data_IF_595033943758
#
_entry.id   IF_595033943758
#
_cell.length_a   1.000
_cell.length_b   1.000
_cell.length_c   1.000
_cell.angle_alpha   90.00
_cell.angle_beta   90.00
_cell.angle_gamma   90.00
#
_symmetry.space_group_name_H-M   'P 1'
#
loop_
_entity.id
_entity.type
_entity.pdbx_description
1 polymer ?
#
# COMPACT_ATOMS: atom_id res chain seq x y z
N UNK A 1 15.38 55.14 -0.39
CA UNK A 1 13.94 55.38 -0.24
C UNK A 1 13.64 54.97 -2.00
N UNK A 2 13.35 53.36 -1.35
CA UNK A 2 13.06 52.80 -2.97
C UNK A 2 11.12 52.53 -2.60
N UNK A 3 10.82 52.92 -3.73
CA UNK A 3 9.09 53.14 -3.76
C UNK A 3 8.41 51.83 -4.27
N UNK A 4 8.18 50.69 -3.31
CA UNK A 4 7.69 49.88 -3.70
C UNK A 4 6.14 49.96 -4.59
N UNK A 5 6.18 49.67 -5.79
CA UNK A 5 5.00 49.89 -6.27
C UNK A 5 3.95 48.81 -6.14
N UNK A 6 2.75 48.31 -5.17
CA UNK A 6 2.37 47.22 -5.25
C UNK A 6 1.52 47.09 -6.51
N UNK A 7 1.48 45.68 -6.77
CA UNK A 7 0.34 45.12 -8.32
C UNK A 7 -0.65 44.25 -7.50
N UNK A 8 -1.84 44.72 -8.05
CA UNK A 8 -3.20 44.65 -7.51
C UNK A 8 -3.34 43.18 -8.11
N UNK A 9 -3.87 41.80 -7.22
CA UNK A 9 -4.43 40.93 -8.11
C UNK A 9 -5.54 41.16 -8.59
N UNK A 10 -5.80 40.21 -10.00
CA UNK A 10 -6.76 40.45 -10.57
C UNK A 10 -7.74 39.63 -11.03
N UNK A 11 -9.00 39.20 -10.49
CA UNK A 11 -9.81 38.54 -10.10
C UNK A 11 -10.83 37.87 -11.23
N UNK A 12 -10.63 36.74 -11.65
CA UNK A 12 -10.85 35.79 -12.62
C UNK A 12 -12.26 35.18 -11.58
N UNK A 13 -13.52 36.11 -12.41
CA UNK A 13 -14.11 34.89 -12.41
C UNK A 13 -14.95 34.05 -13.31
N UNK A 14 -14.72 32.71 -12.70
CA UNK A 14 -15.28 31.51 -12.92
C UNK A 14 -17.13 31.51 -13.31
N UNK A 15 -17.22 31.90 -14.13
CA UNK A 15 -18.82 31.65 -14.64
C UNK A 15 -19.15 30.69 -14.78
N UNK A 16 -19.99 29.67 -13.83
CA UNK A 16 -20.57 28.69 -13.69
C UNK A 16 -21.85 28.43 -14.38
N UNK A 17 -21.43 27.88 -15.75
CA UNK A 17 -23.21 27.73 -16.56
C UNK A 17 -23.66 26.74 -16.01
N UNK A 18 -24.97 26.17 -15.26
CA UNK A 18 -25.84 25.27 -14.87
C UNK A 18 -26.52 24.31 -16.46
N UNK A 19 -26.74 24.02 -17.23
CA UNK A 19 -27.68 23.16 -17.90
C UNK A 19 -28.11 21.96 -17.64
N UNK A 20 -29.39 22.78 -16.88
CA UNK A 20 -30.59 21.50 -16.60
C UNK A 20 -31.27 21.55 -17.93
N UNK A 21 -31.16 19.41 -17.98
CA UNK A 21 -32.00 18.87 -19.55
C UNK A 21 -32.57 18.49 -18.35
N UNK A 22 -34.17 18.29 -18.61
CA UNK A 22 -35.16 17.47 -18.22
C UNK A 22 -35.78 16.60 -19.14
N UNK A 23 -36.44 15.57 -18.52
CA UNK A 23 -37.09 13.98 -18.98
C UNK A 23 -37.03 13.45 -19.94
N UNK A 24 -36.93 11.85 -19.69
CA UNK A 24 -37.84 11.38 -20.09
C UNK A 24 -38.07 10.07 -19.48
N UNK A 25 -39.14 9.70 -19.17
CA UNK A 25 -39.53 7.97 -18.35
C UNK A 25 -40.44 6.84 -19.19
N UNK A 26 -39.62 6.11 -19.09
CA UNK A 26 -40.40 4.92 -19.98
C UNK A 26 -40.11 3.64 -18.37
N UNK A 27 -41.24 3.09 -18.12
CA UNK A 27 -42.15 2.15 -18.13
C UNK A 27 -41.13 1.00 -17.47
N UNK A 28 -42.11 0.37 -16.09
CA UNK A 28 -42.42 -0.87 -15.49
C UNK A 28 -42.52 -2.65 -16.06
N UNK A 29 -42.21 -3.21 -16.34
CA UNK A 29 -42.00 -4.65 -16.54
C UNK A 29 -42.47 -5.72 -15.72
N UNK A 30 -43.22 -6.13 -14.66
CA UNK A 30 -43.43 -7.11 -13.82
C UNK A 30 -43.37 -8.27 -14.71
N UNK A 31 -42.55 -9.40 -14.50
CA UNK A 31 -42.23 -10.30 -14.94
C UNK A 31 -42.46 -11.70 -14.05
N UNK A 32 -43.91 -12.55 -14.07
CA UNK A 32 -43.96 -13.64 -12.81
C UNK A 32 -43.33 -14.66 -12.74
N UNK A 33 -43.78 -14.84 -11.27
CA UNK A 33 -43.13 -15.96 -11.04
C UNK A 33 -43.23 -17.46 -11.78
N UNK A 34 -42.26 -18.04 -11.45
CA UNK A 34 -42.79 -19.73 -11.01
C UNK A 34 -42.09 -20.56 -10.74
N UNK A 35 -43.08 -21.26 -9.89
CA UNK A 35 -42.88 -22.13 -8.76
C UNK A 35 -42.49 -23.23 -9.43
N UNK A 36 -41.57 -23.92 -9.25
CA UNK A 36 -41.16 -24.82 -10.06
C UNK A 36 -40.70 -26.08 -9.34
N UNK A 37 -41.55 -26.61 -8.19
CA UNK A 37 -41.24 -27.79 -7.44
C UNK A 37 -39.47 -28.51 -7.27
N UNK A 38 -39.08 -28.28 -5.73
CA UNK A 38 -37.57 -29.53 -5.39
C UNK A 38 -37.93 -30.72 -5.84
N UNK A 39 -36.50 -30.68 -6.67
CA UNK A 39 -35.90 -32.29 -6.34
C UNK A 39 -34.52 -32.23 -5.50
N UNK A 40 -34.63 -32.87 -4.26
CA UNK A 40 -33.97 -33.44 -3.33
C UNK A 40 -32.77 -34.14 -4.18
N UNK A 41 -31.61 -33.53 -4.46
CA UNK A 41 -30.35 -34.35 -4.95
C UNK A 41 -29.54 -34.45 -3.68
N UNK A 42 -29.22 -35.53 -3.32
CA UNK A 42 -28.31 -36.18 -1.94
C UNK A 42 -26.46 -35.49 -2.58
N UNK A 43 -26.00 -35.10 -1.28
CA UNK A 43 -25.10 -34.41 -0.83
C UNK A 43 -24.11 -35.71 -1.79
N UNK A 44 -22.42 -35.39 -2.72
CA UNK A 44 -21.63 -36.10 -2.50
C UNK A 44 -20.58 -35.11 -1.52
N UNK A 45 -20.60 -35.94 -0.35
CA UNK A 45 -19.16 -35.30 0.54
C UNK A 45 -17.91 -35.49 -0.33
N UNK A 46 -17.78 -33.90 -1.06
CA UNK A 46 -16.22 -33.71 -1.47
C UNK A 46 -15.83 -31.93 -0.80
N UNK A 47 -14.92 -32.84 -0.14
CA UNK A 47 -13.85 -31.91 -0.12
C UNK A 47 -13.53 -30.39 -0.26
N UNK A 48 -13.74 -30.19 1.34
CA UNK A 48 -13.63 -28.98 2.34
C UNK A 48 -12.47 -28.79 2.85
N UNK A 49 -11.42 -28.86 1.87
CA UNK A 49 -10.17 -28.36 1.88
C UNK A 49 -9.45 -27.45 0.64
N UNK A 50 -10.22 -26.83 0.07
CA UNK A 50 -9.62 -26.19 -1.16
C UNK A 50 -9.74 -24.74 -1.14
N UNK A 51 -10.73 -24.27 0.02
CA UNK A 51 -11.38 -23.14 0.18
C UNK A 51 -10.47 -22.27 1.12
N UNK A 52 -9.90 -22.10 1.68
CA UNK A 52 -8.84 -21.04 2.55
C UNK A 52 -7.80 -20.10 1.48
N UNK A 53 -7.60 -20.09 0.32
CA UNK A 53 -6.98 -19.32 -0.20
C UNK A 53 -8.00 -18.15 -0.95
N UNK A 54 -7.97 -17.15 -0.19
CA UNK A 54 -7.77 -15.55 -0.50
C UNK A 54 -9.22 -14.97 -0.56
N UNK A 55 -10.12 -14.76 0.36
CA UNK A 55 -11.02 -13.93 1.00
C UNK A 55 -10.21 -12.84 1.46
N UNK A 56 -9.82 -12.08 0.31
CA UNK A 56 -9.08 -10.63 0.83
C UNK A 56 -10.35 -9.59 1.57
N UNK A 57 -10.34 -9.16 2.58
CA UNK A 57 -11.30 -8.25 3.45
C UNK A 57 -11.70 -7.43 2.62
N UNK A 58 -13.05 -7.66 2.52
CA UNK A 58 -13.27 -6.22 1.63
C UNK A 58 -13.52 -5.30 1.64
N UNK A 59 -12.44 -4.62 0.58
CA UNK A 59 -11.93 -3.71 0.27
C UNK A 59 -10.11 -3.33 0.48
N UNK A 60 -9.35 -4.44 0.82
CA UNK A 60 -7.56 -4.55 1.24
C UNK A 60 -7.62 -4.57 -0.39
N UNK A 61 -8.11 -5.02 -1.37
CA UNK A 61 -7.70 -4.88 -2.76
C UNK A 61 -7.60 -3.14 -3.44
N UNK A 62 -8.63 -2.82 -3.16
CA UNK A 62 -8.68 -1.57 -3.36
C UNK A 62 -8.04 -0.28 -2.83
N UNK A 63 -7.55 -1.06 -1.54
CA UNK A 63 -6.61 0.06 -0.66
C UNK A 63 -5.00 0.04 -1.05
N UNK A 64 -4.39 -1.88 -1.50
CA UNK A 64 -3.42 -1.92 -2.03
C UNK A 64 -3.14 -0.86 -3.53
N UNK A 65 -4.33 -1.32 -4.20
CA UNK A 65 -4.31 -0.29 -5.31
C UNK A 65 -4.02 0.93 -5.31
N UNK A 66 -4.86 2.23 -4.48
CA UNK A 66 -4.06 3.20 -3.61
C UNK A 66 -2.71 3.44 -3.24
N UNK A 67 -2.30 2.49 -2.28
CA UNK A 67 -0.81 2.77 -2.28
C UNK A 67 -0.14 2.32 -3.49
N UNK A 68 -0.66 1.60 -4.75
CA UNK A 68 0.38 1.19 -6.14
C UNK A 68 0.30 2.44 -6.49
N UNK A 69 -0.88 3.38 -6.56
CA UNK A 69 -0.84 4.28 -7.87
C UNK A 69 -0.16 5.58 -7.10
N UNK A 70 -0.33 5.55 -5.79
CA UNK A 70 0.85 6.77 -5.04
C UNK A 70 2.19 6.78 -4.90
N UNK A 71 2.47 5.56 -4.80
CA UNK A 71 4.16 4.76 -4.95
C UNK A 71 4.89 4.48 -6.16
N UNK A 72 3.77 4.49 -7.46
CA UNK A 72 4.01 3.73 -8.98
C UNK A 72 5.41 5.12 -9.38
N UNK A 73 5.07 6.45 -9.27
CA UNK A 73 6.23 7.74 -8.85
C UNK A 73 7.75 7.56 -8.70
N UNK A 74 7.59 6.08 -7.49
CA UNK A 74 9.00 6.00 -7.17
C UNK A 74 9.74 5.44 -7.67
N UNK A 75 9.47 4.19 -8.54
CA UNK A 75 10.20 3.58 -9.88
C UNK A 75 11.41 4.38 -10.01
N UNK A 76 11.39 5.83 -10.36
CA UNK A 76 12.08 6.90 -10.23
C UNK A 76 12.87 7.05 -8.93
N UNK A 77 13.90 6.95 -8.49
CA UNK A 77 14.55 7.12 -7.33
C UNK A 77 14.84 8.63 -7.31
N UNK A 78 15.06 9.64 -7.96
CA UNK A 78 15.60 10.86 -7.79
C UNK A 78 14.05 11.49 -7.13
N UNK A 79 12.77 10.59 -7.61
CA UNK A 79 11.32 11.37 -7.05
C UNK A 79 11.42 10.74 -5.72
N UNK A 80 11.96 9.75 -5.17
CA UNK A 80 11.66 9.35 -4.07
C UNK A 80 12.48 10.29 -2.92
N UNK A 81 13.98 10.49 -3.58
CA UNK A 81 14.80 11.15 -2.92
C UNK A 81 14.89 12.81 -2.78
N UNK A 82 14.04 13.45 -3.80
CA UNK A 82 13.25 14.38 -4.04
C UNK A 82 12.05 14.97 -3.08
N UNK A 83 11.76 13.98 -2.65
CA UNK A 83 10.03 13.69 -1.64
C UNK A 83 10.40 13.07 -0.75
N UNK A 84 12.20 12.90 0.06
CA UNK A 84 12.61 13.09 1.51
C UNK A 84 12.99 11.63 1.86
N UNK A 85 12.59 10.81 0.47
CA UNK A 85 13.30 9.25 1.09
C UNK A 85 14.76 9.05 0.61
N UNK A 86 15.37 9.05 1.79
CA UNK A 86 16.46 8.43 1.84
C UNK A 86 17.20 7.41 2.70
N UNK A 87 18.67 6.80 1.59
CA UNK A 87 18.63 5.10 2.29
C UNK A 87 19.50 5.30 3.67
N UNK A 88 18.78 4.07 4.79
CA UNK A 88 18.95 3.91 6.27
C UNK A 88 19.32 2.77 6.25
N UNK A 89 21.29 3.28 6.04
CA UNK A 89 21.98 1.45 6.06
C UNK A 89 22.12 0.78 4.16
N UNK A 90 22.31 -0.32 4.91
CA UNK A 90 22.49 -1.09 3.86
C UNK A 90 21.66 -2.13 3.18
N UNK A 91 21.70 -2.86 2.03
CA UNK A 91 20.44 -3.90 1.84
C UNK A 91 20.30 -4.62 2.91
N UNK A 92 19.61 -5.11 3.88
CA UNK A 92 19.08 -6.36 4.60
C UNK A 92 18.35 -7.47 4.07
N UNK A 93 19.58 -8.70 4.27
CA UNK A 93 19.26 -9.98 4.01
C UNK A 93 18.73 -10.85 5.62
N UNK A 94 18.46 -11.97 5.40
CA UNK A 94 17.72 -12.57 6.35
C UNK A 94 19.60 -13.49 6.41
N UNK A 95 19.99 -13.75 7.49
CA UNK A 95 21.20 -14.05 7.63
C UNK A 95 20.79 -15.80 7.64
N UNK A 96 19.86 -16.48 7.87
CA UNK A 96 19.41 -17.73 7.88
C UNK A 96 18.94 -18.11 6.79
N UNK A 97 18.68 -17.16 5.54
CA UNK A 97 18.64 -17.71 4.22
C UNK A 97 17.03 -17.43 3.64
N UNK A 98 16.01 -16.81 4.68
CA UNK A 98 14.75 -16.31 4.68
C UNK A 98 14.38 -15.43 3.09
N UNK A 99 15.79 -15.04 2.79
CA UNK A 99 15.35 -13.55 1.66
C UNK A 99 15.72 -12.66 2.41
N UNK A 100 15.76 -11.56 1.43
CA UNK A 100 15.83 -9.67 1.33
C UNK A 100 14.54 -8.97 1.60
N UNK A 101 14.62 -7.44 2.61
CA UNK A 101 13.89 -6.75 2.41
C UNK A 101 14.57 -5.82 1.39
N UNK A 102 15.73 -5.38 1.40
CA UNK A 102 15.97 -4.73 0.44
C UNK A 102 16.51 -3.12 1.27
N UNK A 103 16.89 -2.19 0.50
CA UNK A 103 17.55 -1.10 0.81
C UNK A 103 16.48 -0.69 1.37
N UNK A 104 16.26 -0.15 2.68
CA UNK A 104 15.00 1.33 3.01
C UNK A 104 15.43 2.56 2.75
N UNK A 105 14.96 3.41 2.11
CA UNK A 105 14.90 4.57 2.02
C UNK A 105 13.44 4.97 2.60
N UNK A 106 14.41 5.76 4.19
CA UNK A 106 13.31 6.01 4.66
C UNK A 106 12.32 8.05 4.74
N UNK A 107 11.53 8.58 4.82
CA UNK A 107 10.96 9.69 5.51
C UNK A 107 10.49 10.13 6.77
N UNK A 108 11.74 10.79 7.15
CA UNK A 108 11.00 10.76 8.84
C UNK A 108 9.91 12.07 9.18
N UNK A 109 9.77 12.61 8.30
CA UNK A 109 8.68 13.50 8.22
C UNK A 109 7.18 12.61 8.12
N UNK A 110 7.28 11.12 7.61
CA UNK A 110 6.04 10.59 7.82
C UNK A 110 5.66 10.01 8.58
N UNK A 111 6.42 10.25 10.32
CA UNK A 111 6.76 9.47 11.08
C UNK A 111 5.26 10.15 11.80
N UNK A 112 4.63 8.87 12.96
CA UNK A 112 3.74 9.07 13.90
C UNK A 112 2.49 9.25 13.18
N UNK A 113 2.28 8.91 11.32
CA UNK A 113 0.61 8.80 10.78
C UNK A 113 0.64 7.50 10.29
N UNK A 114 -0.57 6.97 9.69
CA UNK A 114 -0.86 5.95 9.24
C UNK A 114 -1.90 5.89 8.04
N UNK A 115 -1.07 6.61 7.18
CA UNK A 115 -1.51 7.01 5.74
C UNK A 115 -1.09 6.02 4.96
N UNK A 116 -2.37 4.94 3.97
CA UNK A 116 -1.71 4.09 3.33
C UNK A 116 -0.84 4.52 2.32
N UNK A 117 -1.23 6.18 1.68
CA UNK A 117 -0.96 6.44 0.44
C UNK A 117 0.51 7.48 0.82
N UNK A 118 1.25 7.23 2.02
CA UNK A 118 2.05 8.17 2.30
C UNK A 118 2.72 6.68 3.44
N UNK A 119 3.61 5.91 2.57
CA UNK A 119 4.56 4.68 3.68
C UNK A 119 5.45 5.37 4.24
N UNK A 120 6.29 5.12 5.05
CA UNK A 120 7.31 6.20 6.40
C UNK A 120 8.63 4.80 5.52
N UNK A 121 8.94 4.22 5.06
CA UNK A 121 9.90 3.24 3.55
C UNK A 121 9.56 2.52 2.57
N UNK A 122 10.33 3.23 1.82
CA UNK A 122 10.59 2.73 0.18
C UNK A 122 11.69 1.01 0.27
N UNK A 123 10.75 0.18 -0.17
CA UNK A 123 12.30 -1.10 -0.39
C UNK A 123 12.64 -1.25 -2.03
N UNK A 124 13.89 -0.76 -1.60
CA UNK A 124 14.84 -0.88 -3.61
C UNK A 124 15.63 -2.22 -3.16
N UNK A 125 15.82 -2.61 -4.33
CA UNK A 125 16.82 -3.55 -4.44
C UNK A 125 17.82 -3.02 -5.04
N UNK A 126 19.00 -2.99 -5.70
CA UNK A 126 19.92 -3.03 -6.53
C UNK A 126 20.17 -3.76 -7.53
N UNK A 127 20.16 -3.36 -8.51
CA UNK A 127 20.36 -4.54 -9.97
C UNK A 127 21.35 -4.47 -10.66
N UNK A 128 21.78 -5.25 -11.58
CA UNK A 128 23.02 -5.25 -11.95
C UNK A 128 23.67 -4.83 -12.41
N UNK A 129 23.07 -3.88 -13.20
CA UNK A 129 23.55 -2.05 -13.96
C UNK A 129 23.24 -1.06 -12.99
N UNK A 130 23.36 -1.18 -11.78
CA UNK A 130 23.57 -0.29 -10.53
C UNK A 130 22.64 0.98 -10.01
N UNK A 131 21.45 0.25 -11.17
CA UNK A 131 19.32 1.31 -11.14
C UNK A 131 19.30 0.78 -9.61
N UNK A 132 18.09 1.53 -9.16
CA UNK A 132 17.57 0.92 -8.00
C UNK A 132 16.49 0.66 -8.40
N UNK A 133 15.85 -0.47 -7.75
CA UNK A 133 14.50 -1.34 -7.93
C UNK A 133 13.63 -1.20 -6.90
N UNK A 134 12.38 -0.45 -7.19
CA UNK A 134 11.30 -0.61 -6.34
C UNK A 134 10.72 -1.85 -5.60
N UNK A 135 10.73 -2.49 -4.85
CA UNK A 135 10.30 -3.68 -4.58
C UNK A 135 8.99 -3.78 -3.79
N UNK A 136 9.25 -2.69 -2.58
CA UNK A 136 7.92 -3.02 -1.82
C UNK A 136 7.57 -1.51 -1.19
N UNK A 137 7.08 -1.28 -0.41
CA UNK A 137 6.56 0.08 0.57
C UNK A 137 6.87 -0.55 2.27
N UNK A 138 7.45 -0.15 3.10
CA UNK A 138 6.98 -0.48 4.69
C UNK A 138 6.31 0.94 5.49
N UNK A 139 5.76 0.28 6.50
CA UNK A 139 4.88 1.15 7.17
C UNK A 139 5.64 1.18 9.02
N UNK A 140 6.07 2.29 9.26
CA UNK A 140 6.47 1.79 11.00
C UNK A 140 5.37 2.11 11.79
N UNK A 141 5.45 1.52 12.99
CA UNK A 141 4.52 1.58 14.02
C UNK A 141 4.75 3.15 14.45
N UNK A 142 3.29 3.66 14.53
CA UNK A 142 3.40 5.28 15.11
C UNK A 142 3.73 5.46 16.37
N UNK A 143 3.44 4.00 17.37
CA UNK A 143 4.08 4.14 18.89
C UNK A 143 6.21 3.55 18.92
N UNK A 144 6.37 4.32 19.62
CA UNK A 144 7.68 3.92 20.30
C UNK A 144 7.25 2.29 21.30
N UNK A 145 8.43 1.33 21.24
CA UNK A 145 8.47 -0.09 21.62
C UNK A 145 7.93 0.14 23.33
N UNK A 146 8.62 1.17 24.00
CA UNK A 146 9.14 1.61 25.11
C UNK A 146 7.29 1.99 25.88
N UNK A 147 6.38 2.26 25.31
CA UNK A 147 5.01 2.94 25.93
C UNK A 147 4.11 1.33 25.88
N UNK A 148 4.01 0.51 27.23
CA UNK A 148 3.28 -0.69 27.13
C UNK A 148 2.21 -0.15 27.26
N UNK A 149 1.30 0.89 27.00
CA UNK A 149 -0.17 1.14 26.96
C UNK A 149 -0.47 1.46 25.45
N UNK A 150 0.51 1.55 24.70
CA UNK A 150 0.33 1.98 23.11
C UNK A 150 -0.17 1.09 22.52
N UNK A 151 -1.61 0.73 21.97
CA UNK A 151 -1.88 0.18 20.91
C UNK A 151 -1.19 -0.10 19.65
N UNK A 152 -0.37 -1.07 19.10
CA UNK A 152 -0.12 -1.14 17.81
C UNK A 152 -1.14 -0.69 16.72
N UNK A 153 -0.70 0.18 15.64
CA UNK A 153 -1.21 0.65 14.72
C UNK A 153 -2.03 -0.42 14.20
N UNK A 154 -2.79 -0.11 13.26
CA UNK A 154 -3.68 -1.09 12.34
C UNK A 154 -3.46 -0.23 11.10
N UNK A 155 -2.83 -1.56 9.98
CA UNK A 155 -2.76 -0.89 8.74
C UNK A 155 -3.57 -2.41 7.96
N UNK A 156 -4.30 -2.27 6.62
CA UNK A 156 -4.74 -3.07 5.73
C UNK A 156 -5.16 -4.33 6.50
N UNK A 157 -6.06 -4.35 8.14
CA UNK A 157 -6.54 -5.40 8.62
C UNK A 157 -4.64 -5.99 9.41
N UNK A 158 -4.02 -5.48 9.48
CA UNK A 158 -3.39 -6.33 10.33
C UNK A 158 -2.10 -5.48 11.48
N UNK A 159 -2.07 -5.55 12.13
CA UNK A 159 -1.12 -5.55 13.54
C UNK A 159 0.19 -5.12 12.50
N UNK A 160 1.23 -4.47 13.61
CA UNK A 160 2.42 -4.43 13.07
C UNK A 160 3.33 -5.46 13.52
N UNK A 161 4.10 -5.86 12.93
CA UNK A 161 4.74 -7.47 13.27
C UNK A 161 6.06 -6.64 14.02
N UNK A 162 6.69 -7.75 14.97
CA UNK A 162 8.04 -7.44 15.34
C UNK A 162 9.15 -7.81 15.27
N UNK A 163 8.95 -7.65 13.21
CA UNK A 163 10.48 -7.87 12.73
C UNK A 163 10.60 -6.63 12.77
N UNK A 164 11.97 -6.25 13.56
CA UNK A 164 12.54 -5.17 13.83
C UNK A 164 13.89 -5.30 12.86
N UNK A 165 13.95 -4.49 11.70
CA UNK A 165 15.12 -4.44 10.99
C UNK A 165 15.75 -3.05 11.19
N UNK A 166 14.76 -2.01 11.50
CA UNK A 166 14.54 -0.63 11.62
C UNK A 166 14.63 -0.52 12.98
N UNK A 167 15.40 -0.24 13.68
CA UNK A 167 15.90 0.16 15.02
C UNK A 167 14.87 0.14 16.10
N UNK A 168 14.63 -0.68 16.86
CA UNK A 168 13.90 -0.73 17.18
C UNK A 168 11.79 -0.71 16.88
N UNK A 169 11.41 -0.69 15.71
CA UNK A 169 10.10 -0.15 15.81
C UNK A 169 9.90 -1.97 14.53
N UNK A 170 7.91 -1.96 15.27
CA UNK A 170 7.65 -3.09 14.50
C UNK A 170 7.55 -2.00 13.13
N UNK A 171 7.44 -2.59 12.15
CA UNK A 171 7.16 -2.85 10.68
C UNK A 171 5.81 -3.44 9.96
N UNK A 172 5.58 -2.76 9.01
CA UNK A 172 4.43 -4.00 8.40
C UNK A 172 5.08 -3.27 7.00
N UNK A 173 5.89 -4.75 6.29
CA UNK A 173 6.30 -4.97 4.91
C UNK A 173 5.04 -5.21 4.04
N UNK A 174 4.79 -4.30 2.55
CA UNK A 174 3.71 -4.46 1.59
C UNK A 174 4.85 -4.54 0.62
N UNK A 175 4.43 -5.92 -0.04
CA UNK A 175 4.94 -6.21 -1.92
C UNK A 175 4.25 -6.31 -2.74
N UNK A 176 4.05 -4.66 -2.90
CA UNK A 176 3.52 -4.09 -4.50
C UNK A 176 4.31 -4.45 -5.40
N UNK A 177 5.47 -4.48 -5.75
CA UNK A 177 6.25 -4.27 -6.72
C UNK A 177 6.73 -5.49 -7.20
N UNK A 178 7.10 -6.48 -5.88
CA UNK A 178 8.02 -7.51 -6.04
C UNK A 178 7.21 -8.56 -5.87
N UNK A 179 6.22 -9.48 -6.52
CA UNK A 179 5.43 -10.84 -5.43
C UNK A 179 6.24 -11.20 -4.67
N UNK A 180 5.98 -11.89 -3.36
CA UNK A 180 6.63 -12.67 -1.92
C UNK A 180 5.82 -13.92 -1.78
N UNK A 181 6.18 -14.72 -2.32
CA UNK A 181 5.99 -16.04 -2.09
C UNK A 181 5.29 -16.56 -0.79
N UNK A 182 6.17 -15.82 0.33
CA UNK A 182 5.91 -15.67 1.64
C UNK A 182 4.75 -15.08 2.18
N UNK A 183 4.31 -14.31 1.24
CA UNK A 183 3.05 -13.52 1.55
C UNK A 183 3.29 -11.79 1.19
N UNK A 184 1.95 -10.96 0.89
CA UNK A 184 1.75 -10.05 0.65
C UNK A 184 2.49 -8.87 1.69
N UNK A 185 2.34 -9.71 2.96
CA UNK A 185 2.94 -8.83 4.32
C UNK A 185 4.19 -9.04 5.19
N UNK A 186 4.56 -10.54 4.46
CA UNK A 186 5.64 -10.91 5.09
C UNK A 186 7.21 -10.03 5.29
N UNK A 187 7.72 -10.55 6.38
CA UNK A 187 8.85 -9.17 6.43
C UNK A 187 9.81 -9.64 5.29
N UNK A 188 10.32 -10.70 5.22
CA UNK A 188 11.44 -11.15 4.45
C UNK A 188 10.62 -11.43 3.04
N UNK A 189 11.74 -11.46 1.87
CA UNK A 189 10.67 -12.14 0.39
C UNK A 189 11.93 -13.18 0.35
N UNK A 190 11.69 -14.56 0.01
CA UNK A 190 12.54 -15.48 -0.08
C UNK A 190 12.98 -15.10 -1.53
N UNK A 191 12.80 -14.87 -2.76
CA UNK A 191 12.86 -14.27 -4.18
C UNK A 191 14.09 -13.68 -4.54
N UNK A 192 14.22 -13.09 -3.19
CA UNK A 192 15.08 -11.39 -3.11
C UNK A 192 15.83 -11.61 -2.37
N UNK A 193 17.17 -11.40 -3.01
CA UNK A 193 19.09 -11.82 -2.04
C UNK A 193 19.27 -9.93 -2.17
N UNK A 194 20.31 -9.75 -1.43
CA UNK A 194 21.19 -8.14 -1.37
C UNK A 194 22.75 -8.69 -2.06
N UNK A 195 22.70 -7.84 -3.14
CA UNK A 195 24.13 -8.28 -3.65
C UNK A 195 24.93 -8.16 -3.09
N UNK A 196 26.20 -8.80 -3.37
CA UNK A 196 27.33 -8.93 -2.55
C UNK A 196 28.05 -7.56 -2.29
N UNK A 197 28.79 -7.08 -1.51
CA UNK A 197 29.73 -6.06 -1.24
C UNK A 197 30.52 -5.55 -2.48
#
# INVERSE_FOLDING_TARGET
MLTIRTLRPSSIRWAATITTLLLLATLATPALAHDGTAHEATSPEGSQRGQALGRSAPGLGAELARVRVATARYHRVEVALADGYHPMGPCVEDPNGGGAMGIHFVNGGRFGQLDPTKPQALLYLPHSDGRLRLVGVEYLSPFDLEDPDARPGELFGRTFDDTTPLGERTGLHVWLWQANPAGMFAAYNPNLSCPAA
#
